data_IF_041071160571
#
_entry.id   IF_041071160571
#
_cell.length_a   1.000
_cell.length_b   1.000
_cell.length_c   1.000
_cell.angle_alpha   90.00
_cell.angle_beta   90.00
_cell.angle_gamma   90.00
#
_symmetry.space_group_name_H-M   'P 1'
#
loop_
_entity.id
_entity.type
_entity.pdbx_description
1 polymer ?
#
# COMPACT_ATOMS: atom_id res chain seq x y z
N UNK A 1 -34.64 9.29 7.96
CA UNK A 1 -35.37 9.33 6.90
C UNK A 1 -34.43 8.30 5.77
N UNK A 2 -34.72 7.33 5.69
CA UNK A 2 -33.67 6.06 4.79
C UNK A 2 -33.63 6.14 3.41
N UNK A 3 -32.95 6.48 3.03
CA UNK A 3 -32.69 7.14 1.41
C UNK A 3 -32.83 5.47 0.65
N UNK A 4 -33.39 5.72 -0.41
CA UNK A 4 -33.60 4.15 -1.16
C UNK A 4 -32.62 3.34 -1.25
N UNK A 5 -31.47 3.56 -0.79
CA UNK A 5 -29.77 2.71 -1.13
C UNK A 5 -30.01 1.95 -0.09
N UNK A 6 -30.77 1.82 1.20
CA UNK A 6 -30.99 0.76 2.58
C UNK A 6 -31.65 -0.28 1.98
N UNK A 7 -31.72 -0.73 1.12
CA UNK A 7 -32.42 -1.96 0.36
C UNK A 7 -31.37 -2.97 -0.39
N UNK A 8 -30.71 -3.76 -0.01
CA UNK A 8 -29.45 -4.65 -0.20
C UNK A 8 -29.47 -5.07 -1.83
N UNK A 9 -30.75 -5.18 -2.37
CA UNK A 9 -31.15 -4.83 -3.45
C UNK A 9 -31.17 -4.40 -4.28
N UNK A 10 -31.05 -2.98 -4.40
CA UNK A 10 -30.94 -1.89 -4.82
C UNK A 10 -29.31 -1.25 -4.79
N UNK A 11 -29.12 -1.62 -3.78
CA UNK A 11 -27.44 -1.39 -3.73
C UNK A 11 -26.59 -2.38 -4.63
N UNK A 12 -27.00 -3.49 -4.78
CA UNK A 12 -26.34 -4.23 -5.71
C UNK A 12 -26.73 -4.28 -7.19
N UNK A 13 -27.91 -3.86 -7.47
CA UNK A 13 -28.31 -3.43 -8.78
C UNK A 13 -27.10 -1.96 -8.92
N UNK A 14 -27.22 -0.81 -7.98
CA UNK A 14 -26.57 0.27 -8.45
C UNK A 14 -25.15 0.20 -8.48
N UNK A 15 -24.54 -0.75 -7.69
CA UNK A 15 -23.02 -1.17 -7.96
C UNK A 15 -22.43 -1.89 -9.14
N UNK A 16 -23.74 -2.55 -9.98
CA UNK A 16 -23.83 -3.05 -11.01
C UNK A 16 -23.62 -2.45 -12.07
N UNK A 17 -24.66 -1.40 -12.17
CA UNK A 17 -24.63 -0.46 -13.08
C UNK A 17 -23.46 0.44 -12.78
N UNK A 18 -23.02 1.26 -11.96
CA UNK A 18 -21.80 2.04 -12.00
C UNK A 18 -20.42 0.96 -12.88
N UNK A 19 -20.17 -0.10 -12.29
CA UNK A 19 -19.58 -0.67 -12.66
C UNK A 19 -19.39 -1.33 -14.76
N UNK A 20 -20.52 -1.37 -14.58
CA UNK A 20 -21.28 -1.11 -16.31
C UNK A 20 -20.38 0.13 -17.13
N UNK A 21 -21.27 0.84 -16.16
CA UNK A 21 -21.42 2.81 -17.26
C UNK A 21 -19.54 2.60 -17.21
N UNK A 22 -18.72 2.85 -16.43
CA UNK A 22 -17.40 3.04 -16.61
C UNK A 22 -16.70 1.99 -17.36
N UNK A 23 -16.96 0.78 -17.22
CA UNK A 23 -16.69 0.05 -18.64
C UNK A 23 -17.07 0.10 -20.20
N UNK A 24 -18.10 0.66 -19.80
CA UNK A 24 -18.99 1.32 -21.17
C UNK A 24 -18.14 2.14 -21.87
N UNK A 25 -17.81 3.10 -21.25
CA UNK A 25 -16.91 4.34 -21.20
C UNK A 25 -15.62 4.02 -21.65
N UNK A 26 -15.03 3.15 -20.90
CA UNK A 26 -13.44 2.91 -20.93
C UNK A 26 -13.46 2.16 -22.43
N UNK A 27 -14.55 1.78 -23.05
CA UNK A 27 -14.25 0.70 -24.33
C UNK A 27 -15.23 1.71 -25.32
N UNK A 28 -15.71 2.48 -25.64
CA UNK A 28 -16.14 3.67 -26.65
C UNK A 28 -14.85 4.84 -26.48
N UNK A 29 -14.57 5.44 -25.13
CA UNK A 29 -13.60 6.65 -25.25
C UNK A 29 -12.57 5.67 -23.91
N UNK A 30 -11.57 4.95 -24.46
CA UNK A 30 -10.38 5.03 -23.51
C UNK A 30 -9.42 6.08 -23.22
N UNK A 31 -9.44 7.31 -23.71
CA UNK A 31 -8.68 8.15 -23.61
C UNK A 31 -9.11 9.37 -22.45
N UNK A 32 -10.92 8.64 -22.46
CA UNK A 32 -11.54 10.16 -21.08
C UNK A 32 -10.64 9.87 -20.27
N UNK A 33 -10.27 11.07 -19.60
CA UNK A 33 -10.06 11.18 -18.41
C UNK A 33 -10.27 11.21 -16.85
N UNK A 34 -11.66 12.09 -16.84
CA UNK A 34 -12.36 11.63 -15.45
C UNK A 34 -12.73 10.07 -15.08
N UNK A 35 -13.06 9.81 -16.28
CA UNK A 35 -13.21 8.11 -16.49
C UNK A 35 -12.22 7.03 -15.36
N UNK A 36 -10.58 7.51 -16.18
CA UNK A 36 -10.04 6.51 -15.39
C UNK A 36 -9.66 7.03 -14.02
N UNK A 37 -9.76 8.01 -13.43
CA UNK A 37 -9.70 8.91 -12.53
C UNK A 37 -10.92 8.44 -11.08
N UNK A 38 -12.58 8.22 -12.00
CA UNK A 38 -13.12 8.05 -10.66
C UNK A 38 -13.24 6.55 -11.19
N UNK A 39 -13.11 5.95 -11.89
CA UNK A 39 -13.39 4.61 -11.91
C UNK A 39 -12.02 3.66 -10.72
N UNK A 40 -10.97 4.40 -10.94
CA UNK A 40 -9.92 3.68 -10.09
C UNK A 40 -10.27 4.08 -8.64
N UNK A 41 -10.78 5.06 -8.35
CA UNK A 41 -11.19 5.46 -6.63
C UNK A 41 -12.51 4.44 -6.40
N UNK A 42 -13.62 4.94 -7.19
CA UNK A 42 -15.13 4.04 -6.89
C UNK A 42 -14.85 2.32 -7.25
N UNK A 43 -14.13 1.77 -8.23
CA UNK A 43 -14.45 0.40 -8.75
C UNK A 43 -12.77 -0.61 -8.19
N UNK A 44 -11.91 0.28 -8.37
CA UNK A 44 -10.22 0.08 -7.84
C UNK A 44 -10.39 -0.07 -6.68
N UNK A 45 -10.55 0.57 -5.68
CA UNK A 45 -10.63 0.84 -4.48
C UNK A 45 -12.04 0.48 -3.73
N UNK A 46 -12.82 0.82 -4.19
CA UNK A 46 -14.69 0.71 -4.45
C UNK A 46 -14.95 -1.12 -4.15
N UNK A 47 -14.22 -1.67 -4.10
CA UNK A 47 -14.15 -3.40 -4.09
C UNK A 47 -14.37 -3.64 -5.10
N UNK A 48 -14.26 -3.35 -6.60
CA UNK A 48 -14.12 -3.62 -7.78
C UNK A 48 -12.85 -3.79 -8.48
N UNK A 49 -11.88 -4.09 -7.91
CA UNK A 49 -10.29 -4.28 -8.46
C UNK A 49 -10.15 -4.44 -9.92
N UNK A 50 -10.54 -5.70 -10.26
CA UNK A 50 -10.78 -6.44 -11.36
C UNK A 50 -11.00 -5.37 -12.99
N UNK A 51 -12.33 -4.92 -12.81
CA UNK A 51 -13.31 -3.84 -13.27
C UNK A 51 -12.19 -2.66 -13.70
N UNK A 52 -12.13 -2.00 -12.49
CA UNK A 52 -10.96 -0.98 -12.12
C UNK A 52 -9.67 -1.12 -12.68
N UNK A 53 -8.93 -2.23 -12.50
CA UNK A 53 -7.52 -2.63 -13.56
C UNK A 53 -7.74 -2.40 -14.70
N UNK A 54 -9.29 -2.73 -15.37
CA UNK A 54 -9.53 -2.85 -16.95
C UNK A 54 -9.47 -1.49 -17.46
N UNK A 55 -10.46 -0.85 -16.95
CA UNK A 55 -10.41 0.75 -17.34
C UNK A 55 -8.79 1.46 -17.60
N UNK A 56 -8.16 1.53 -16.45
CA UNK A 56 -7.33 1.51 -16.34
C UNK A 56 -5.87 1.07 -17.10
N UNK A 57 -6.04 0.26 -17.37
CA UNK A 57 -5.15 -0.60 -18.54
C UNK A 57 -5.66 0.06 -19.73
N UNK A 58 -7.07 -0.14 -20.21
CA UNK A 58 -7.51 0.62 -21.56
C UNK A 58 -7.13 2.52 -21.54
N UNK A 59 -7.24 2.79 -20.57
CA UNK A 59 -6.30 4.27 -19.94
C UNK A 59 -5.16 4.43 -20.43
N UNK A 60 -3.92 3.77 -19.75
CA UNK A 60 -3.06 3.50 -20.38
C UNK A 60 -2.16 3.07 -21.10
N UNK A 61 -3.23 2.44 -22.45
CA UNK A 61 -3.05 2.43 -23.83
C UNK A 61 -3.19 3.78 -24.64
N UNK A 62 -4.32 4.40 -24.39
CA UNK A 62 -5.06 5.22 -25.17
C UNK A 62 -4.42 6.59 -24.72
N UNK A 63 -3.77 7.01 -23.37
CA UNK A 63 -3.41 8.52 -23.02
C UNK A 63 -1.79 8.38 -22.95
N UNK A 64 -1.16 8.55 -23.63
CA UNK A 64 0.53 7.65 -23.86
C UNK A 64 1.61 8.86 -23.62
N UNK A 65 0.67 9.92 -23.69
CA UNK A 65 1.10 11.47 -22.83
C UNK A 65 1.05 11.77 -21.58
N UNK A 66 -0.01 11.06 -20.80
CA UNK A 66 0.26 11.48 -18.95
C UNK A 66 0.61 9.88 -18.98
N UNK A 67 1.32 10.28 -17.70
CA UNK A 67 2.18 9.24 -16.91
C UNK A 67 0.72 9.02 -15.52
N UNK A 68 -0.19 9.37 -15.48
CA UNK A 68 -1.30 8.95 -14.55
C UNK A 68 -1.78 7.48 -14.33
N UNK A 69 -2.65 7.32 -15.56
CA UNK A 69 -3.10 5.94 -15.64
C UNK A 69 -1.68 5.03 -15.57
N UNK A 70 -1.19 5.43 -15.79
CA UNK A 70 0.40 4.20 -16.00
C UNK A 70 0.50 3.67 -14.58
N UNK A 71 0.87 5.33 -13.63
CA UNK A 71 0.79 5.66 -12.07
C UNK A 71 0.04 4.67 -11.28
N UNK A 72 -1.34 4.68 -11.77
CA UNK A 72 -2.25 4.18 -10.66
C UNK A 72 -2.39 2.41 -10.83
N UNK A 73 -2.20 2.35 -12.44
CA UNK A 73 -1.94 0.91 -12.88
C UNK A 73 -1.15 -0.28 -12.33
N UNK A 74 0.49 0.18 -12.20
CA UNK A 74 1.37 -0.19 -11.14
C UNK A 74 1.06 -0.12 -9.97
N UNK A 75 0.88 0.80 -9.36
CA UNK A 75 0.45 0.86 -7.77
C UNK A 75 -0.52 -0.11 -7.72
N UNK A 76 -1.76 -0.49 -8.12
CA UNK A 76 -2.63 -1.44 -8.19
C UNK A 76 -2.13 -2.77 -8.73
N UNK A 77 -1.61 -3.45 -9.35
CA UNK A 77 -1.05 -4.19 -9.84
C UNK A 77 -0.25 -4.89 -8.56
N UNK A 78 0.39 -4.08 -7.76
CA UNK A 78 1.47 -4.32 -6.72
C UNK A 78 0.41 -4.33 -5.70
N UNK A 79 -0.17 -3.78 -5.10
CA UNK A 79 -1.32 -3.65 -4.07
C UNK A 79 -2.39 -5.17 -4.38
N UNK A 80 -2.90 -4.78 -5.20
CA UNK A 80 -4.21 -5.77 -5.27
C UNK A 80 -3.99 -7.57 -6.13
N UNK A 81 -2.79 -7.59 -6.96
CA UNK A 81 -2.20 -8.83 -7.27
C UNK A 81 -1.10 -8.91 -7.41
N UNK A 82 -0.76 -8.43 -6.41
CA UNK A 82 1.23 -8.92 -5.78
C UNK A 82 2.18 -9.01 -6.45
N UNK A 83 2.17 -8.47 -8.01
CA UNK A 83 2.49 -8.45 -9.23
C UNK A 83 3.81 -7.65 -9.48
N UNK A 84 4.78 -7.63 -8.53
CA UNK A 84 5.63 -6.50 -8.30
C UNK A 84 6.25 -6.26 -10.02
N UNK A 85 6.59 -7.03 -10.52
CA UNK A 85 7.39 -7.75 -11.82
C UNK A 85 6.29 -5.82 -12.69
N UNK A 86 5.39 -6.60 -13.00
CA UNK A 86 4.25 -5.97 -13.73
C UNK A 86 3.86 -4.62 -13.34
N UNK A 87 3.59 -4.44 -11.81
CA UNK A 87 3.88 -3.27 -11.42
C UNK A 87 5.46 -2.21 -11.69
N UNK A 88 6.21 -2.32 -11.77
CA UNK A 88 7.81 -1.96 -11.86
C UNK A 88 7.34 -1.39 -13.81
N UNK A 89 7.11 -2.39 -14.24
CA UNK A 89 7.08 -2.34 -15.80
C UNK A 89 5.98 -1.08 -15.82
N UNK A 90 5.35 -0.97 -15.55
CA UNK A 90 3.93 0.40 -15.55
C UNK A 90 4.16 1.45 -14.89
N UNK A 91 4.85 1.38 -13.63
CA UNK A 91 5.80 2.53 -12.79
C UNK A 91 7.19 3.26 -13.68
N UNK A 92 7.63 2.26 -14.87
CA UNK A 92 8.48 2.72 -16.15
C UNK A 92 7.74 3.47 -16.85
N UNK A 93 7.21 3.09 -17.17
CA UNK A 93 6.29 3.71 -18.30
C UNK A 93 4.99 5.20 -18.05
N UNK A 94 4.93 4.54 -16.30
CA UNK A 94 4.74 6.01 -15.56
C UNK A 94 5.64 7.47 -16.04
N UNK A 95 6.69 7.18 -15.86
CA UNK A 95 8.47 7.85 -15.57
C UNK A 95 8.60 8.33 -17.00
N UNK A 96 8.39 7.43 -18.06
CA UNK A 96 8.70 8.14 -18.96
C UNK A 96 7.84 9.04 -19.71
N UNK A 97 6.32 9.00 -19.30
CA UNK A 97 5.52 10.19 -20.05
C UNK A 97 5.61 11.21 -18.91
N UNK A 98 6.34 11.11 -17.94
CA UNK A 98 6.04 11.80 -17.00
C UNK A 98 6.56 13.32 -17.42
N UNK A 99 6.47 14.60 -17.33
CA UNK A 99 7.01 16.14 -17.75
C UNK A 99 7.70 16.59 -17.00
N UNK A 100 7.64 16.10 -15.45
CA UNK A 100 8.69 16.38 -14.62
C UNK A 100 9.37 15.69 -14.15
N UNK A 101 10.75 16.06 -14.27
CA UNK A 101 11.67 14.74 -13.98
C UNK A 101 12.23 14.53 -12.95
N UNK A 102 11.31 15.47 -11.46
CA UNK A 102 11.11 14.93 -10.42
C UNK A 102 10.30 13.44 -9.92
N UNK A 103 9.08 13.97 -10.53
CA UNK A 103 7.74 12.68 -11.10
C UNK A 103 8.75 11.67 -11.55
N UNK A 104 8.86 11.74 -12.46
CA UNK A 104 9.74 10.53 -13.47
C UNK A 104 10.60 9.72 -12.80
N UNK A 105 11.81 10.71 -11.53
CA UNK A 105 12.37 9.81 -10.79
C UNK A 105 11.97 9.10 -9.27
N UNK A 106 10.57 9.88 -8.92
CA UNK A 106 9.96 9.35 -8.02
C UNK A 106 9.14 8.06 -8.34
N UNK A 107 8.70 8.08 -9.45
CA UNK A 107 7.98 6.86 -9.74
C UNK A 107 9.28 5.44 -10.43
N UNK A 108 10.43 5.64 -10.75
CA UNK A 108 11.06 4.83 -11.42
C UNK A 108 11.46 4.15 -9.72
N UNK A 109 12.03 5.33 -8.82
CA UNK A 109 12.28 4.57 -7.63
C UNK A 109 11.20 3.36 -6.85
N UNK A 110 10.15 4.20 -6.77
CA UNK A 110 9.15 3.31 -6.36
C UNK A 110 8.80 1.77 -6.76
N UNK A 111 9.13 2.32 -8.81
CA UNK A 111 9.25 0.91 -9.05
C UNK A 111 10.04 -0.13 -8.59
N UNK A 112 11.57 0.42 -8.25
CA UNK A 112 12.74 -0.26 -7.73
C UNK A 112 12.43 -0.77 -6.38
N UNK A 113 11.68 -0.28 -5.78
CA UNK A 113 11.48 -0.45 -4.41
C UNK A 113 10.37 -1.66 -4.16
N UNK A 114 9.77 -1.43 -5.56
CA UNK A 114 8.46 -2.37 -5.49
C UNK A 114 8.99 -4.23 -5.61
N UNK A 115 9.54 -4.10 -6.53
CA UNK A 115 10.73 -4.79 -7.05
C UNK A 115 11.80 -5.87 -6.11
N UNK A 116 12.27 -4.69 -5.35
CA UNK A 116 13.04 -5.17 -4.36
C UNK A 116 12.87 -5.62 -3.56
N UNK A 117 11.34 -5.69 -3.27
CA UNK A 117 10.39 -5.83 -1.89
C UNK A 117 10.89 -5.21 -0.94
N UNK A 118 11.03 -3.92 -1.10
CA UNK A 118 11.33 -2.74 0.23
C UNK A 118 10.49 -1.97 0.23
N UNK A 119 9.34 -1.95 -0.16
CA UNK A 119 7.88 -1.90 0.74
C UNK A 119 7.76 -2.65 1.72
N UNK A 120 8.39 -4.09 1.70
CA UNK A 120 8.36 -4.66 3.18
C UNK A 120 9.66 -4.73 4.07
N UNK A 121 10.44 -3.74 3.32
CA UNK A 121 11.36 -2.91 4.33
C UNK A 121 10.85 -1.61 5.25
N UNK A 122 11.29 -2.16 6.25
CA UNK A 122 10.79 -0.72 7.13
C UNK A 122 11.31 0.08 7.01
N UNK A 123 13.08 0.31 6.37
CA UNK A 123 14.03 1.23 6.54
C UNK A 123 13.04 2.11 5.34
N UNK A 124 12.92 1.92 4.52
CA UNK A 124 12.36 2.60 3.34
C UNK A 124 11.75 3.87 3.74
N UNK A 125 10.40 3.19 4.80
CA UNK A 125 9.22 4.02 4.89
C UNK A 125 9.55 4.75 6.57
N UNK A 126 10.89 4.00 7.01
CA UNK A 126 11.32 5.00 7.90
C UNK A 126 11.99 6.28 7.84
N UNK A 127 12.97 6.20 6.73
CA UNK A 127 13.66 7.04 6.10
C UNK A 127 12.69 8.35 5.25
N UNK A 128 11.95 7.77 5.10
CA UNK A 128 10.59 8.70 4.05
C UNK A 128 10.00 9.57 5.30
N UNK A 129 9.24 8.81 6.47
CA UNK A 129 8.72 9.26 7.09
C UNK A 129 9.74 10.17 8.12
N UNK A 130 11.00 10.22 8.22
CA UNK A 130 11.89 10.99 9.23
C UNK A 130 11.80 12.17 8.45
N UNK A 131 11.95 12.05 6.89
CA UNK A 131 12.10 13.33 6.31
C UNK A 131 11.12 14.08 6.45
N UNK A 132 9.70 13.98 6.13
CA UNK A 132 8.33 14.15 6.01
C UNK A 132 8.20 15.10 7.63
N UNK A 133 8.82 14.24 8.63
CA UNK A 133 8.93 15.21 9.85
C UNK A 133 9.83 16.49 9.77
N UNK A 134 10.71 16.21 9.31
CA UNK A 134 11.46 17.13 9.16
C UNK A 134 11.03 18.63 8.21
N UNK A 135 10.32 18.47 7.12
CA UNK A 135 9.62 19.32 6.44
C UNK A 135 8.32 20.10 7.11
N UNK A 136 7.58 19.43 8.12
CA UNK A 136 6.06 19.74 8.42
C UNK A 136 6.39 20.80 8.91
N UNK A 137 5.41 21.99 9.23
CA UNK A 137 4.94 23.21 9.41
C UNK A 137 4.31 22.66 11.33
N UNK A 138 3.36 21.99 10.89
CA UNK A 138 2.11 21.72 11.92
C UNK A 138 2.53 21.24 13.36
N UNK A 139 2.65 20.97 14.43
CA UNK A 139 3.43 20.30 15.12
C UNK A 139 2.26 19.44 15.63
N UNK A 140 1.40 18.87 15.76
CA UNK A 140 0.38 18.00 16.07
C UNK A 140 0.63 16.83 14.95
N UNK A 141 1.01 17.62 14.17
CA UNK A 141 1.35 16.24 12.55
C UNK A 141 2.65 16.32 12.92
N UNK A 142 3.73 16.82 12.90
CA UNK A 142 4.84 16.35 13.64
C UNK A 142 4.95 15.07 14.94
N UNK A 143 4.07 15.49 15.59
CA UNK A 143 4.28 14.93 17.22
C UNK A 143 3.51 13.27 16.52
N UNK A 144 2.60 12.81 16.00
CA UNK A 144 2.08 11.86 15.15
C UNK A 144 2.80 10.96 14.17
N UNK A 145 4.06 11.99 13.57
CA UNK A 145 4.81 11.31 12.68
C UNK A 145 6.13 10.70 13.79
N UNK A 146 6.30 11.34 14.46
CA UNK A 146 7.46 10.93 15.40
C UNK A 146 6.97 9.66 16.42
N UNK A 147 5.85 9.80 16.53
CA UNK A 147 4.91 8.85 17.30
C UNK A 147 5.21 7.25 16.08
N UNK A 148 4.62 7.41 14.82
CA UNK A 148 4.72 6.12 13.89
C UNK A 148 6.23 5.83 13.31
N UNK A 149 7.24 7.15 13.31
CA UNK A 149 8.98 6.70 13.42
C UNK A 149 9.35 5.76 14.07
N UNK A 150 8.85 5.93 15.73
CA UNK A 150 8.87 5.04 16.88
C UNK A 150 8.28 3.83 16.83
N UNK A 151 7.16 3.55 16.54
CA UNK A 151 6.26 2.60 16.08
C UNK A 151 7.57 1.13 14.91
N UNK A 152 7.55 2.13 13.75
CA UNK A 152 8.62 1.69 12.64
C UNK A 152 10.17 0.80 13.22
N UNK A 153 10.05 2.13 13.74
CA UNK A 153 11.96 1.35 14.42
C UNK A 153 11.74 0.67 15.47
N UNK A 154 10.81 0.25 16.19
CA UNK A 154 10.95 -0.88 17.21
C UNK A 154 10.15 -2.14 16.63
N UNK A 155 9.26 -1.93 15.23
CA UNK A 155 9.57 -3.26 14.47
C UNK A 155 10.34 -3.62 13.74
N UNK A 156 11.65 -2.74 13.01
CA UNK A 156 12.78 -2.98 12.83
C UNK A 156 13.41 -3.72 13.73
N UNK A 157 13.78 -3.12 14.93
CA UNK A 157 14.98 -3.90 16.08
C UNK A 157 14.29 -5.29 16.28
N UNK A 158 12.68 -5.62 15.84
CA UNK A 158 12.43 -7.20 16.09
C UNK A 158 12.52 -7.83 15.11
N UNK A 159 12.72 -7.50 13.85
CA UNK A 159 12.98 -8.23 12.75
C UNK A 159 14.41 -8.15 12.75
N UNK A 160 15.35 -7.66 13.54
CA UNK A 160 16.56 -7.76 13.23
C UNK A 160 17.05 -8.58 14.26
N UNK A 161 16.24 -8.63 15.37
CA UNK A 161 16.54 -9.54 16.22
C UNK A 161 16.48 -10.63 16.00
N UNK A 162 14.79 -10.97 15.39
CA UNK A 162 15.13 -12.55 14.89
C UNK A 162 15.92 -12.76 13.66
N UNK A 163 16.11 -12.02 12.66
CA UNK A 163 17.35 -12.41 12.01
C UNK A 163 18.47 -13.08 12.23
N UNK A 164 18.83 -12.10 13.85
CA UNK A 164 20.01 -12.29 14.00
C UNK A 164 19.65 -14.14 15.16
N UNK A 165 18.67 -14.51 15.49
CA UNK A 165 17.98 -15.50 16.27
C UNK A 165 18.38 -16.64 15.36
N UNK A 166 17.74 -16.04 14.35
CA UNK A 166 17.80 -17.81 13.06
C UNK A 166 19.20 -17.67 12.51
N UNK A 167 20.36 -16.76 11.91
CA UNK A 167 21.58 -16.98 11.94
C UNK A 167 22.36 -17.47 12.74
N UNK A 168 22.10 -17.61 14.18
CA UNK A 168 22.99 -17.98 15.57
C UNK A 168 22.39 -19.51 15.85
N UNK A 169 21.18 -19.69 15.46
CA UNK A 169 20.40 -21.31 15.99
C UNK A 169 20.50 -21.85 14.53
N UNK A 170 20.28 -21.64 13.98
CA UNK A 170 19.66 -21.95 12.77
C UNK A 170 18.44 -22.72 12.05
N UNK A 171 17.55 -21.96 13.21
CA UNK A 171 16.34 -22.59 13.64
C UNK A 171 15.16 -21.16 13.13
N UNK A 172 14.01 -21.33 12.64
CA UNK A 172 13.14 -20.51 12.49
C UNK A 172 12.57 -20.03 13.99
N UNK A 173 12.06 -18.90 13.70
CA UNK A 173 11.83 -18.92 15.04
C UNK A 173 10.34 -18.64 15.19
N UNK A 174 10.02 -18.97 16.53
CA UNK A 174 8.50 -19.86 17.09
C UNK A 174 7.94 -19.14 17.67
N UNK A 175 8.47 -18.80 18.80
CA UNK A 175 8.20 -18.17 19.76
C UNK A 175 9.27 -16.45 19.91
N UNK A 176 8.32 -15.26 20.06
CA UNK A 176 9.47 -13.96 20.19
C UNK A 176 9.85 -14.17 22.06
N UNK A 177 9.60 -14.79 22.96
CA UNK A 177 10.04 -15.31 24.48
C UNK A 177 11.46 -15.60 24.15
N UNK A 178 12.34 -16.55 23.06
CA UNK A 178 13.30 -16.96 22.88
C UNK A 178 14.49 -15.79 22.65
N UNK A 179 13.57 -15.10 21.98
CA UNK A 179 14.85 -13.31 21.97
C UNK A 179 15.32 -12.88 23.32
N UNK A 180 14.45 -12.89 24.06
CA UNK A 180 14.94 -12.71 25.20
C UNK A 180 15.66 -13.51 26.37
N UNK A 181 15.30 -15.18 25.94
CA UNK A 181 15.71 -16.16 26.64
C UNK A 181 17.49 -16.32 26.09
N UNK A 182 17.59 -16.29 24.74
CA UNK A 182 19.32 -16.22 24.30
C UNK A 182 19.75 -15.14 24.35
N UNK A 183 19.26 -13.92 24.82
CA UNK A 183 19.70 -12.33 25.03
C UNK A 183 20.26 -11.61 23.77
N UNK A 184 19.32 -12.19 22.85
CA UNK A 184 19.52 -10.85 21.85
C UNK A 184 18.60 -10.05 22.06
N UNK A 185 17.70 -9.95 22.85
CA UNK A 185 17.23 -8.71 23.09
C UNK A 185 17.12 -8.61 24.64
N UNK A 186 17.42 -7.45 25.01
CA UNK A 186 17.01 -7.02 26.66
C UNK A 186 15.18 -7.02 27.13
N UNK A 187 15.12 -6.37 26.11
CA UNK A 187 13.67 -6.09 26.25
C UNK A 187 12.80 -5.77 24.55
N UNK A 188 11.60 -6.56 24.96
CA UNK A 188 10.85 -5.80 24.12
C UNK A 188 10.05 -4.54 22.97
N UNK A 189 10.67 -3.67 22.78
CA UNK A 189 10.32 -2.02 22.36
C UNK A 189 9.14 -2.04 23.00
N UNK A 190 8.74 -0.98 23.23
CA UNK A 190 7.26 -0.26 23.36
C UNK A 190 6.86 0.64 22.47
N UNK A 191 5.90 0.41 21.75
CA UNK A 191 5.17 1.03 21.03
C UNK A 191 4.41 2.42 21.42
N UNK A 192 4.87 3.58 21.08
CA UNK A 192 4.77 5.12 21.22
C UNK A 192 3.11 5.40 21.57
N UNK A 193 2.11 4.41 20.39
CA UNK A 193 0.72 4.43 20.10
C UNK A 193 -0.17 3.29 21.24
N UNK A 194 0.91 2.74 21.84
CA UNK A 194 0.53 1.76 22.48
C UNK A 194 -0.71 0.65 22.08
N UNK A 195 -0.23 0.63 20.47
CA UNK A 195 -1.24 -0.70 19.66
C UNK A 195 -0.41 -2.16 19.92
N UNK A 196 0.75 -1.73 19.81
CA UNK A 196 1.74 -3.11 20.15
C UNK A 196 2.05 -4.01 18.96
N UNK A 197 3.25 -4.98 19.15
CA UNK A 197 3.51 -5.34 17.54
C UNK A 197 2.91 -6.79 17.83
N UNK A 198 2.57 -7.62 16.71
CA UNK A 198 2.17 -9.02 16.86
C UNK A 198 3.09 -9.74 16.19
N UNK A 199 3.35 -11.46 16.73
CA UNK A 199 4.21 -12.48 15.68
C UNK A 199 3.16 -13.41 15.10
N UNK A 200 3.22 -13.27 13.99
CA UNK A 200 1.83 -14.32 13.18
C UNK A 200 2.97 -15.03 12.14
N UNK A 201 2.53 -15.77 11.79
CA UNK A 201 3.04 -16.84 10.34
C UNK A 201 4.79 -16.54 10.71
N UNK A 202 5.41 -16.70 11.50
CA UNK A 202 6.69 -16.41 11.63
C UNK A 202 7.61 -15.19 11.62
N UNK A 203 6.46 -14.07 11.59
CA UNK A 203 6.99 -12.99 11.32
C UNK A 203 6.48 -11.13 12.40
N UNK A 204 7.47 -10.76 12.95
CA UNK A 204 7.12 -9.37 13.63
C UNK A 204 6.02 -8.33 12.83
N UNK A 205 5.22 -8.13 12.81
CA UNK A 205 4.20 -7.05 12.28
C UNK A 205 3.31 -6.15 13.34
N UNK A 206 3.11 -4.68 12.75
CA UNK A 206 2.54 -3.96 13.91
C UNK A 206 1.35 -4.47 13.71
N UNK A 207 0.65 -4.01 15.15
CA UNK A 207 -0.93 -4.19 15.53
C UNK A 207 -1.46 -3.06 15.04
N UNK A 208 -2.59 -3.69 14.00
CA UNK A 208 -3.17 -3.04 13.54
C UNK A 208 -4.90 -2.43 14.51
N UNK A 209 -5.43 -1.24 14.61
CA UNK A 209 -6.44 -1.10 14.83
C UNK A 209 -7.29 -1.64 14.04
N UNK A 210 -8.41 -3.34 14.92
CA UNK A 210 -9.34 -3.42 14.05
C UNK A 210 -10.59 -2.59 14.20
N UNK A 211 -10.99 -1.87 12.92
CA UNK A 211 -12.46 -1.12 13.30
C UNK A 211 -13.33 -1.83 12.36
N UNK A 212 -14.13 -2.68 13.75
CA UNK A 212 -15.37 -3.50 13.07
C UNK A 212 -16.05 -2.76 11.51
N UNK A 213 -16.64 -3.58 10.44
CA UNK A 213 -17.02 -3.56 9.33
C UNK A 213 -15.54 -3.30 8.38
N UNK A 214 -14.37 -3.15 8.43
CA UNK A 214 -13.31 -3.27 7.32
C UNK A 214 -12.22 -4.49 7.50
N UNK A 215 -13.02 -5.55 7.36
CA UNK A 215 -12.00 -7.08 7.64
C UNK A 215 -11.78 -7.14 6.08
N UNK A 216 -10.23 -7.06 6.07
CA UNK A 216 -9.68 -8.27 4.67
C UNK A 216 -10.72 -9.22 4.68
N UNK A 217 -11.19 -9.44 4.17
CA UNK A 217 -11.36 -11.20 3.66
C UNK A 217 -10.62 -11.91 3.17
N UNK A 218 -10.10 -12.93 3.65
CA UNK A 218 -8.81 -13.64 3.39
C UNK A 218 -9.54 -14.69 2.13
#
# INVERSE_FOLDING_TARGET
MATADDDPRNAAASASYRIRAHRVVAQLNPCNEDNYYVANAMLSWGGAPGEGLDVLRRAVACRRWDEFPAFFYGFNLWFFNRDAGAARAALEMAAERARDPHNAASMRNVGIMIEAGEFADGRAALTFLEHEREQVADERLREMLTKRIGRLQGLLTLREAQARYEALTGKALVQPQALLQEGILDAFPQDPLRLGYEFVDGHFRLREIRIPGMERMR
#
